data_IF_956039443388
#
_entry.id   IF_956039443388
#
_cell.length_a   1.000
_cell.length_b   1.000
_cell.length_c   1.000
_cell.angle_alpha   90.00
_cell.angle_beta   90.00
_cell.angle_gamma   90.00
#
_symmetry.space_group_name_H-M   'P 1'
#
loop_
_entity.id
_entity.type
_entity.pdbx_description
1 polymer ?
#
# COMPACT_ATOMS: atom_id res chain seq x y z
N UNK A 1 -67.19 -26.54 -11.29
CA UNK A 1 -65.99 -26.48 -10.86
C UNK A 1 -64.93 -25.72 -11.56
N UNK A 2 -64.26 -24.88 -11.35
CA UNK A 2 -63.47 -24.20 -12.28
C UNK A 2 -62.38 -24.13 -11.38
N UNK A 3 -61.17 -24.49 -12.09
CA UNK A 3 -59.86 -24.70 -11.22
C UNK A 3 -58.73 -23.87 -11.69
N UNK A 4 -58.51 -22.60 -11.20
CA UNK A 4 -57.53 -21.35 -11.52
C UNK A 4 -56.10 -22.09 -10.77
N UNK A 5 -55.27 -22.26 -11.97
CA UNK A 5 -53.81 -22.68 -11.61
C UNK A 5 -53.30 -21.53 -11.79
N UNK A 6 -52.68 -21.47 -10.45
CA UNK A 6 -51.29 -20.24 -10.70
C UNK A 6 -50.56 -20.55 -10.90
N UNK A 7 -49.46 -20.05 -11.49
CA UNK A 7 -48.25 -20.09 -11.97
C UNK A 7 -47.30 -19.63 -11.21
N UNK A 8 -46.65 -19.83 -10.06
CA UNK A 8 -45.73 -18.91 -9.77
C UNK A 8 -44.45 -19.16 -10.28
N UNK A 9 -44.29 -18.01 -10.70
CA UNK A 9 -42.85 -17.47 -11.44
C UNK A 9 -41.91 -17.07 -10.30
N UNK A 10 -40.50 -18.09 -10.51
CA UNK A 10 -39.81 -17.90 -8.85
C UNK A 10 -38.58 -16.94 -9.72
N UNK A 11 -38.76 -15.24 -9.15
CA UNK A 11 -37.27 -14.82 -9.29
C UNK A 11 -36.44 -15.35 -8.59
N UNK A 12 -35.57 -15.61 -9.39
CA UNK A 12 -33.49 -15.69 -8.73
C UNK A 12 -33.48 -14.79 -8.59
N UNK A 13 -33.40 -13.71 -7.80
CA UNK A 13 -32.05 -12.87 -7.65
C UNK A 13 -31.53 -13.18 -7.30
N UNK A 14 -30.42 -13.28 -8.35
CA UNK A 14 -28.80 -13.38 -8.31
C UNK A 14 -28.49 -12.07 -7.27
N UNK A 15 -28.27 -12.49 -6.10
CA UNK A 15 -27.30 -11.40 -4.95
C UNK A 15 -25.86 -11.15 -5.86
N UNK A 16 -25.83 -10.31 -6.80
CA UNK A 16 -24.50 -9.74 -6.93
C UNK A 16 -24.03 -9.41 -5.84
N UNK A 17 -23.05 -10.33 -5.02
CA UNK A 17 -22.00 -9.47 -3.95
C UNK A 17 -21.17 -9.06 -4.59
N UNK A 18 -21.63 -7.65 -4.48
CA UNK A 18 -20.64 -6.30 -4.95
C UNK A 18 -19.47 -6.69 -3.57
N UNK A 19 -18.53 -7.38 -3.80
CA UNK A 19 -17.38 -7.61 -2.96
C UNK A 19 -16.74 -5.66 -3.15
N UNK A 20 -16.98 -4.89 -1.83
CA UNK A 20 -16.19 -3.38 -2.40
C UNK A 20 -15.19 -3.95 -2.62
N UNK A 21 -14.48 -3.24 -3.57
CA UNK A 21 -13.03 -3.21 -4.04
C UNK A 21 -12.18 -2.72 -3.01
N UNK A 22 -11.63 -3.86 -2.22
CA UNK A 22 -11.08 -3.03 -0.77
C UNK A 22 -10.34 -2.21 -0.43
N UNK A 23 -9.67 -1.99 0.40
CA UNK A 23 -8.59 -1.43 0.96
C UNK A 23 -7.00 -2.42 0.14
N UNK A 24 -7.52 -3.86 -0.36
CA UNK A 24 -6.88 -4.28 -0.45
C UNK A 24 -5.75 -4.32 -1.70
N UNK A 25 -4.25 -4.47 -1.07
CA UNK A 25 -3.15 -3.98 -2.28
C UNK A 25 -3.11 -5.09 -3.85
N UNK A 26 -2.99 -4.62 -4.62
CA UNK A 26 -2.59 -5.26 -6.43
C UNK A 26 -1.86 -6.64 -5.55
N UNK A 27 -3.10 -7.93 -6.04
CA UNK A 27 -2.49 -9.16 -6.11
C UNK A 27 -0.65 -9.66 -6.29
N UNK A 28 -0.12 -8.92 -7.09
CA UNK A 28 0.53 -9.03 -7.06
C UNK A 28 2.01 -8.74 -6.51
N UNK A 29 1.32 -7.87 -5.18
CA UNK A 29 2.69 -7.92 -4.36
C UNK A 29 2.00 -8.40 -3.34
N UNK A 30 0.88 -8.71 -2.66
CA UNK A 30 0.64 -9.96 -2.03
C UNK A 30 2.12 -10.45 -0.86
N UNK A 31 2.38 -10.60 -0.28
CA UNK A 31 3.32 -11.64 0.33
C UNK A 31 4.76 -10.92 1.10
N UNK A 32 5.78 -11.99 0.89
CA UNK A 32 7.02 -10.86 1.48
C UNK A 32 7.83 -10.63 0.05
N UNK A 33 8.07 -9.26 -0.06
CA UNK A 33 9.36 -8.83 -0.60
C UNK A 33 10.22 -8.51 -0.58
N UNK A 34 11.59 -8.58 -1.20
CA UNK A 34 12.77 -7.46 -1.14
C UNK A 34 12.80 -6.14 -1.52
N UNK A 35 12.37 -5.06 -1.04
CA UNK A 35 12.59 -4.02 -1.08
C UNK A 35 14.44 -3.28 -1.61
N UNK A 36 14.09 -2.45 -2.02
CA UNK A 36 15.62 -1.56 -2.46
C UNK A 36 15.20 -0.34 -2.52
N UNK A 37 15.83 0.68 -1.95
CA UNK A 37 15.72 2.09 -1.43
C UNK A 37 16.40 2.92 -2.72
N UNK A 38 15.73 3.18 -3.82
CA UNK A 38 15.93 4.36 -4.78
C UNK A 38 16.40 5.72 -4.49
N UNK A 39 17.99 5.64 -3.97
CA UNK A 39 18.28 7.43 -3.30
C UNK A 39 18.46 8.28 -4.04
N UNK A 40 17.56 9.59 -3.53
CA UNK A 40 17.58 11.05 -4.59
C UNK A 40 18.17 12.12 -3.22
N UNK A 41 18.59 13.33 -3.63
CA UNK A 41 18.64 14.39 -2.90
C UNK A 41 17.94 14.36 -1.52
N UNK A 42 16.56 14.37 -2.08
CA UNK A 42 15.52 15.18 -1.03
C UNK A 42 15.37 13.63 -0.13
N UNK A 43 16.01 12.39 -0.41
CA UNK A 43 15.46 10.96 -0.02
C UNK A 43 16.46 10.62 -0.09
N UNK A 44 17.85 10.17 0.81
CA UNK A 44 19.24 9.78 0.31
C UNK A 44 18.61 7.99 1.34
N UNK A 45 19.37 7.33 0.88
CA UNK A 45 19.07 5.62 1.49
C UNK A 45 19.61 5.80 2.57
N UNK A 46 19.34 5.38 3.69
CA UNK A 46 20.36 5.09 4.68
C UNK A 46 20.30 3.57 5.21
N UNK A 47 19.33 2.55 3.95
CA UNK A 47 19.60 1.32 4.48
C UNK A 47 20.28 0.66 4.06
N UNK A 48 21.01 -1.00 4.65
CA UNK A 48 21.28 -1.74 3.95
C UNK A 48 21.12 -1.44 2.01
N UNK A 49 21.64 -2.82 1.24
CA UNK A 49 21.27 -2.50 -0.30
C UNK A 49 19.91 -3.44 -0.13
N UNK A 50 19.23 -4.06 0.65
CA UNK A 50 17.88 -4.78 0.59
C UNK A 50 17.25 -4.98 1.75
N UNK A 51 15.94 -5.07 2.01
CA UNK A 51 15.28 -5.39 3.24
C UNK A 51 13.96 -5.64 3.14
N UNK A 52 13.65 -7.02 3.99
CA UNK A 52 11.94 -7.18 3.52
C UNK A 52 10.84 -6.21 3.50
N UNK A 53 10.15 -6.58 2.91
CA UNK A 53 8.76 -6.11 3.50
C UNK A 53 7.80 -7.19 2.94
N UNK A 54 6.50 -7.03 4.01
CA UNK A 54 5.17 -7.68 4.09
C UNK A 54 4.07 -7.23 3.54
N UNK A 55 3.43 -7.41 2.39
CA UNK A 55 1.97 -6.90 1.96
C UNK A 55 0.84 -8.00 2.26
N UNK A 56 -0.08 -7.25 3.08
CA UNK A 56 -1.09 -8.18 3.56
C UNK A 56 -2.20 -8.17 2.65
N UNK A 57 -3.32 -9.44 2.64
CA UNK A 57 -4.47 -8.98 1.53
C UNK A 57 -5.01 -8.17 2.82
N UNK A 58 -5.25 -7.60 3.69
CA UNK A 58 -6.11 -7.06 4.41
C UNK A 58 -5.41 -5.22 4.41
N UNK A 59 -4.79 -4.97 3.27
CA UNK A 59 -4.57 -3.68 3.00
C UNK A 59 -2.94 -3.20 4.14
N UNK A 60 -3.06 -4.06 5.06
CA UNK A 60 -1.28 -3.46 5.85
C UNK A 60 -0.37 -4.27 5.55
N UNK A 61 1.09 -2.93 5.70
CA UNK A 61 2.09 -3.77 5.20
C UNK A 61 3.03 -3.53 6.27
N UNK A 62 4.09 -3.88 6.82
CA UNK A 62 5.28 -3.55 7.00
C UNK A 62 6.47 -3.64 6.82
N UNK A 63 7.87 -3.20 7.88
CA UNK A 63 8.98 -3.49 7.14
C UNK A 63 10.06 -3.49 8.36
N UNK A 64 11.28 -4.08 7.79
CA UNK A 64 12.67 -4.28 8.80
C UNK A 64 13.88 -3.89 7.95
N UNK A 65 14.04 -2.58 7.88
CA UNK A 65 15.41 -2.07 7.26
C UNK A 65 16.27 -1.51 7.63
N UNK A 66 17.34 -3.08 8.16
CA UNK A 66 18.50 -2.40 8.47
C UNK A 66 19.11 -1.34 7.90
N UNK A 67 19.56 0.09 8.72
CA UNK A 67 20.67 1.14 8.97
C UNK A 67 21.76 0.66 8.52
N UNK A 68 22.32 1.48 7.64
CA UNK A 68 23.72 1.32 6.70
C UNK A 68 24.38 1.41 7.90
N UNK A 69 26.10 0.72 8.52
CA UNK A 69 26.59 1.23 8.95
C UNK A 69 26.59 1.26 10.70
N UNK A 70 25.04 0.57 10.79
CA UNK A 70 24.42 0.73 12.26
C UNK A 70 23.70 -1.09 12.72
N UNK A 71 23.95 -1.03 13.97
CA UNK A 71 23.53 -2.48 14.64
C UNK A 71 21.93 -2.19 14.35
N UNK A 72 21.19 -0.68 14.35
CA UNK A 72 20.13 -0.69 14.44
C UNK A 72 19.19 -1.03 13.09
N UNK A 73 17.68 -1.06 13.47
CA UNK A 73 16.82 -1.49 12.39
C UNK A 73 15.79 -0.96 12.32
N UNK A 74 15.53 -0.05 11.29
CA UNK A 74 14.20 0.73 10.78
C UNK A 74 12.90 -0.34 11.18
N UNK A 75 12.28 -0.32 12.02
CA UNK A 75 10.60 -1.21 12.08
C UNK A 75 8.97 -0.87 11.70
N UNK A 76 8.96 -0.80 10.82
CA UNK A 76 7.49 0.04 10.34
C UNK A 76 6.51 -0.44 9.58
N UNK A 77 5.34 0.48 9.91
CA UNK A 77 4.30 -0.59 9.42
C UNK A 77 3.13 0.59 8.78
N UNK A 78 2.26 -0.04 7.92
CA UNK A 78 1.55 1.03 6.90
C UNK A 78 0.56 0.24 6.67
N UNK A 79 -0.61 1.44 6.02
CA UNK A 79 -2.28 0.89 5.99
C UNK A 79 -2.13 1.47 4.23
N UNK A 80 -3.03 0.48 3.48
CA UNK A 80 -3.64 1.61 2.18
C UNK A 80 -5.05 1.66 3.16
N UNK A 81 -5.29 3.25 3.05
CA UNK A 81 -6.64 3.82 3.50
C UNK A 81 -7.59 4.21 2.46
N UNK A 82 -7.56 4.10 1.15
CA UNK A 82 -8.07 3.98 0.26
C UNK A 82 -8.82 3.01 -0.57
N UNK A 83 -9.64 2.83 -1.44
CA UNK A 83 -9.82 1.96 -2.03
C UNK A 83 -8.55 2.26 -3.49
N UNK A 84 -8.33 1.13 -3.83
CA UNK A 84 -7.31 0.81 -4.75
C UNK A 84 -7.62 0.60 -6.17
N UNK A 85 -6.90 1.86 -6.88
CA UNK A 85 -7.56 2.28 -8.09
C UNK A 85 -6.43 1.21 -8.94
N UNK A 86 -6.50 0.28 -9.40
CA UNK A 86 -5.58 -0.70 -10.15
C UNK A 86 -5.83 -0.59 -11.86
N UNK A 87 -4.87 -0.80 -12.39
CA UNK A 87 -4.76 -0.79 -14.20
C UNK A 87 -4.15 -2.27 -14.56
N UNK A 88 -4.65 -2.81 -15.63
CA UNK A 88 -4.03 -3.91 -16.11
C UNK A 88 -3.98 -4.02 -17.63
N UNK A 89 -3.01 -4.22 -18.31
CA UNK A 89 -2.58 -4.44 -20.12
C UNK A 89 -2.54 -5.17 -20.26
N UNK A 90 -2.90 -5.81 -21.33
CA UNK A 90 -3.09 -7.51 -21.98
C UNK A 90 -1.47 -7.98 -22.48
N UNK A 91 -0.25 -6.70 -22.33
CA UNK A 91 1.19 -7.30 -22.15
C UNK A 91 1.52 -7.87 -20.69
N UNK A 92 0.86 -7.90 -19.73
CA UNK A 92 1.05 -8.41 -18.08
C UNK A 92 1.83 -6.96 -17.59
N UNK A 93 1.83 -5.63 -18.01
CA UNK A 93 2.35 -4.54 -17.18
C UNK A 93 0.78 -4.42 -16.12
N UNK A 94 1.31 -3.91 -15.28
CA UNK A 94 -0.22 -3.19 -14.12
C UNK A 94 0.75 -2.30 -13.72
N UNK A 95 -0.62 -0.92 -13.04
CA UNK A 95 -0.33 0.29 -12.42
C UNK A 95 -1.51 0.01 -11.13
N UNK A 96 -1.23 0.50 -10.36
CA UNK A 96 -2.07 0.60 -8.78
C UNK A 96 -1.97 2.27 -8.07
N UNK A 97 -2.71 2.90 -7.77
CA UNK A 97 -2.23 3.77 -6.74
C UNK A 97 -3.34 3.65 -5.65
N UNK A 98 -3.26 4.28 -4.63
CA UNK A 98 -4.38 4.72 -3.47
C UNK A 98 -3.14 6.01 -2.33
N UNK A 99 -4.40 6.08 -1.57
CA UNK A 99 -4.23 7.08 -0.30
C UNK A 99 -3.81 6.10 0.56
N UNK A 100 -2.84 6.46 1.79
CA UNK A 100 -1.69 5.79 2.74
C UNK A 100 -1.28 6.40 4.07
N UNK A 101 -1.13 5.57 4.76
CA UNK A 101 0.09 6.23 5.60
C UNK A 101 1.04 4.66 6.19
N UNK A 102 1.60 5.68 7.07
CA UNK A 102 2.80 4.64 7.78
C UNK A 102 3.23 5.50 8.83
N UNK A 103 4.55 4.40 9.62
CA UNK A 103 4.87 4.72 10.65
C UNK A 103 6.13 4.02 11.07
N UNK A 104 7.34 4.48 11.49
CA UNK A 104 8.39 3.54 11.67
C UNK A 104 9.16 3.82 12.93
N UNK A 105 9.79 3.56 13.42
CA UNK A 105 10.80 3.69 14.56
C UNK A 105 12.56 2.92 14.22
N UNK A 106 13.58 3.50 14.78
CA UNK A 106 13.43 4.71 15.27
C UNK A 106 13.34 6.16 14.42
N UNK A 107 11.89 6.81 14.34
CA UNK A 107 11.77 8.07 13.81
C UNK A 107 11.93 9.10 15.11
N UNK A 108 12.99 9.89 15.22
CA UNK A 108 13.25 11.10 15.82
C UNK A 108 12.17 12.56 16.15
N UNK A 109 11.19 12.38 15.41
CA UNK A 109 10.19 13.12 15.06
C UNK A 109 8.84 12.37 15.47
N UNK A 110 8.66 11.05 15.64
CA UNK A 110 7.48 10.15 16.20
C UNK A 110 6.23 10.94 15.05
N UNK A 111 6.89 10.39 13.71
CA UNK A 111 6.08 11.19 12.77
C UNK A 111 4.86 9.84 12.13
N UNK A 112 3.76 10.31 11.86
CA UNK A 112 2.89 9.82 10.86
C UNK A 112 3.28 10.07 9.56
N UNK A 113 3.32 9.61 8.51
CA UNK A 113 3.54 10.58 7.23
C UNK A 113 2.17 9.37 6.73
N UNK A 114 1.45 10.52 5.69
CA UNK A 114 0.45 10.53 5.12
C UNK A 114 0.58 10.49 3.24
N UNK A 115 0.30 10.01 2.81
CA UNK A 115 0.90 9.79 1.26
C UNK A 115 -0.17 9.05 0.08
N UNK A 116 0.29 9.79 -1.09
CA UNK A 116 0.03 8.92 -2.23
C UNK A 116 1.05 7.81 -2.67
N UNK A 117 0.25 6.88 -2.74
CA UNK A 117 1.15 6.05 -3.43
C UNK A 117 0.93 5.34 -4.73
N UNK A 118 1.99 5.19 -5.56
CA UNK A 118 1.99 4.90 -6.61
C UNK A 118 3.01 3.55 -7.31
N UNK A 119 2.09 2.80 -7.59
CA UNK A 119 3.08 1.85 -8.05
C UNK A 119 2.85 1.23 -9.34
N UNK A 120 3.90 0.63 -9.78
CA UNK A 120 3.92 -0.22 -11.39
C UNK A 120 4.53 -0.85 -11.46
N UNK A 121 4.24 -1.85 -12.43
CA UNK A 121 4.79 -3.41 -12.46
C UNK A 121 4.79 -4.06 -13.50
N UNK A 122 5.25 -5.54 -13.56
CA UNK A 122 5.31 -6.25 -14.48
C UNK A 122 4.90 -7.85 -14.31
N UNK A 123 3.99 -8.37 -14.46
CA UNK A 123 3.85 -9.97 -13.56
C UNK A 123 3.44 -9.86 -12.42
N UNK A 124 3.32 -11.35 -11.70
CA UNK A 124 2.97 -11.86 -10.36
C UNK A 124 4.37 -11.95 -10.18
N UNK A 125 4.50 -10.95 -8.92
CA UNK A 125 5.56 -11.29 -7.97
C UNK A 125 6.53 -10.61 -9.13
N UNK A 126 6.87 -9.82 -9.77
CA UNK A 126 8.25 -9.63 -10.91
C UNK A 126 8.65 -8.16 -10.28
N UNK A 127 9.39 -7.41 -10.75
CA UNK A 127 9.81 -6.35 -10.36
C UNK A 127 8.43 -5.02 -10.75
N UNK A 128 8.78 -3.81 -9.28
CA UNK A 128 7.66 -3.18 -9.70
C UNK A 128 8.80 -2.11 -8.69
N UNK A 129 7.98 -0.90 -8.84
CA UNK A 129 7.96 0.26 -8.20
C UNK A 129 7.17 0.92 -7.19
N UNK A 130 7.71 1.94 -6.17
CA UNK A 130 6.55 2.70 -5.62
C UNK A 130 6.83 3.52 -5.71
N UNK A 131 5.95 4.65 -5.72
CA UNK A 131 6.42 6.06 -5.58
C UNK A 131 5.30 6.68 -4.56
N UNK A 132 6.24 7.06 -3.43
CA UNK A 132 5.50 7.59 -2.53
C UNK A 132 5.42 9.26 -2.27
N UNK A 133 4.45 10.00 -2.72
CA UNK A 133 4.01 11.52 -2.77
C UNK A 133 3.62 11.97 -1.33
N UNK A 134 4.83 12.64 -0.40
CA UNK A 134 4.36 12.97 0.79
C UNK A 134 2.90 13.79 1.27
N UNK A 135 1.69 13.89 1.56
CA UNK A 135 0.78 14.77 1.61
C UNK A 135 0.96 15.79 2.87
N UNK A 136 1.33 14.47 3.97
CA UNK A 136 1.33 15.32 5.48
C UNK A 136 2.38 14.51 5.99
N UNK A 137 2.76 15.19 7.19
CA UNK A 137 3.64 14.32 8.50
C UNK A 137 3.50 15.03 9.79
N UNK A 138 2.81 15.03 10.33
CA UNK A 138 2.30 14.82 11.54
C UNK A 138 3.19 14.73 12.64
N UNK A 139 4.28 15.68 13.09
CA UNK A 139 5.16 15.07 14.36
C UNK A 139 4.51 14.70 15.62
N UNK A 140 5.05 13.82 16.33
CA UNK A 140 4.52 13.44 17.51
C UNK A 140 3.16 12.57 18.00
N UNK A 141 3.25 11.61 16.48
CA UNK A 141 1.42 11.27 16.10
C UNK A 141 1.75 9.63 15.72
N UNK A 142 2.97 9.34 16.12
CA UNK A 142 3.06 8.07 15.96
C UNK A 142 2.23 7.12 16.95
N UNK A 143 2.26 7.28 18.20
CA UNK A 143 1.32 6.92 19.05
C UNK A 143 -0.14 6.60 18.65
N UNK A 144 -0.40 7.65 17.92
CA UNK A 144 -1.81 7.40 17.51
C UNK A 144 -2.32 6.25 16.18
N UNK A 145 -3.04 5.71 16.66
CA UNK A 145 -3.49 4.95 14.48
C UNK A 145 -3.35 5.79 13.75
N UNK A 146 -2.36 4.98 12.59
CA UNK A 146 -2.29 5.59 11.43
C UNK A 146 -3.63 6.52 10.48
N UNK A 147 -4.31 5.02 11.01
CA UNK A 147 -6.10 5.54 9.62
C UNK A 147 -6.34 6.98 10.42
N UNK A 148 -6.58 7.23 11.90
CA UNK A 148 -7.04 8.38 12.89
C UNK A 148 -5.84 9.64 12.34
N UNK A 149 -4.99 9.50 11.95
CA UNK A 149 -3.84 10.56 11.64
C UNK A 149 -4.17 11.10 10.13
N UNK A 150 -4.01 9.73 9.36
CA UNK A 150 -4.22 10.28 8.18
C UNK A 150 -5.33 11.02 7.38
N UNK A 151 -6.42 10.60 8.21
CA UNK A 151 -7.86 11.13 7.88
C UNK A 151 -8.24 12.40 7.84
N UNK A 152 -7.52 13.07 9.03
CA UNK A 152 -7.26 14.67 8.99
C UNK A 152 -7.08 15.46 7.74
N UNK A 153 -5.65 14.56 6.76
CA UNK A 153 -5.37 15.06 5.66
C UNK A 153 -5.80 14.36 4.58
N UNK A 154 -6.81 13.68 4.60
CA UNK A 154 -7.19 12.60 3.41
C UNK A 154 -7.32 13.77 2.11
N UNK A 155 -7.20 12.82 1.02
CA UNK A 155 -7.19 14.07 0.18
C UNK A 155 -7.51 12.56 -1.27
N UNK A 156 -8.09 13.30 -2.22
CA UNK A 156 -8.10 12.43 -3.37
C UNK A 156 -6.68 12.31 -3.99
N UNK A 157 -6.09 11.05 -3.97
CA UNK A 157 -5.32 10.82 -5.25
C UNK A 157 -5.16 11.10 -6.21
N UNK A 158 -3.74 12.39 -7.00
CA UNK A 158 -4.21 12.62 -8.52
C UNK A 158 -4.34 11.12 -9.68
N UNK A 159 -4.67 10.98 -10.84
CA UNK A 159 -4.71 9.96 -11.03
C UNK A 159 -3.56 9.40 -11.69
N UNK A 160 -2.61 9.99 -11.98
CA UNK A 160 -0.84 9.84 -12.23
C UNK A 160 0.17 10.73 -11.43
N UNK A 161 1.21 10.16 -11.43
CA UNK A 161 2.62 10.42 -10.84
C UNK A 161 2.59 12.05 -11.32
N UNK A 162 2.66 12.45 -12.60
CA UNK A 162 3.27 13.71 -13.23
C UNK A 162 1.95 14.62 -12.33
N UNK A 163 0.86 14.59 -12.15
CA UNK A 163 0.44 15.36 -11.61
C UNK A 163 0.79 15.48 -9.71
N UNK A 164 0.52 14.16 -9.13
CA UNK A 164 1.26 14.13 -8.01
C UNK A 164 2.43 14.38 -7.70
N UNK A 165 3.37 15.09 -8.73
CA UNK A 165 4.83 15.34 -8.80
C UNK A 165 4.54 17.04 -8.64
N UNK A 166 3.90 17.28 -9.42
CA UNK A 166 3.60 18.80 -9.65
C UNK A 166 2.84 19.42 -8.40
N UNK A 167 1.96 18.53 -7.31
CA UNK A 167 1.47 19.15 -6.56
C UNK A 167 2.22 18.90 -5.00
N UNK A 168 3.32 18.04 -4.67
CA UNK A 168 4.14 17.61 -4.22
C UNK A 168 5.82 17.30 -4.14
N UNK A 169 5.69 17.41 -5.44
CA UNK A 169 7.43 17.04 -5.64
C UNK A 169 7.57 15.49 -6.03
N UNK A 170 9.10 15.43 -6.25
CA UNK A 170 9.70 14.69 -6.30
C UNK A 170 9.17 13.51 -4.86
N UNK A 171 8.83 12.50 -5.63
CA UNK A 171 8.86 11.30 -4.70
C UNK A 171 9.98 10.38 -3.66
N UNK A 172 9.67 9.88 -2.85
CA UNK A 172 10.04 8.59 -2.58
C UNK A 172 9.97 7.55 -3.04
N UNK A 173 11.00 7.02 -3.70
CA UNK A 173 11.19 5.94 -4.61
C UNK A 173 11.88 4.54 -4.11
N UNK A 174 10.66 3.50 -4.32
CA UNK A 174 11.34 2.31 -3.49
C UNK A 174 11.40 1.17 -4.87
N UNK A 175 12.05 0.19 -5.23
CA UNK A 175 12.16 -1.26 -5.78
C UNK A 175 12.05 -2.10 -4.93
N UNK A 176 11.14 -3.20 -5.78
CA UNK A 176 10.56 -4.83 -4.73
C UNK A 176 10.64 -5.65 -6.01
N UNK A 177 11.48 -6.84 -5.44
CA UNK A 177 11.51 -7.90 -6.09
C UNK A 177 11.03 -8.99 -5.00
N UNK A 178 10.70 -9.80 -5.89
CA UNK A 178 10.83 -11.05 -5.76
C UNK A 178 9.29 -11.78 -4.44
N UNK A 179 8.49 -10.85 -5.25
CA UNK A 179 6.71 -10.94 -3.71
C UNK A 179 6.60 -12.78 -3.86
N UNK A 180 6.60 -12.79 -2.51
CA UNK A 180 6.05 -14.40 -2.60
C UNK A 180 5.41 -14.97 -1.23
N UNK A 181 4.09 -15.14 -1.81
CA UNK A 181 3.09 -15.59 -0.37
C UNK A 181 3.79 -16.05 0.38
N UNK A 182 3.84 -15.45 1.72
CA UNK A 182 4.50 -15.96 2.79
C UNK A 182 3.26 -15.58 3.86
N UNK A 183 2.22 -17.11 4.33
CA UNK A 183 1.94 -17.01 4.99
C UNK A 183 2.13 -17.06 6.73
N UNK A 184 3.52 -16.70 7.34
CA UNK A 184 3.73 -16.97 8.80
C UNK A 184 4.14 -15.76 9.22
N UNK A 185 4.09 -14.48 8.11
CA UNK A 185 4.43 -12.95 8.04
C UNK A 185 4.19 -12.82 9.70
N UNK A 186 5.34 -12.55 10.06
CA UNK A 186 5.14 -11.79 11.75
C UNK A 186 4.46 -10.88 11.58
N UNK A 187 3.59 -10.48 12.54
CA UNK A 187 2.60 -9.54 13.14
C UNK A 187 3.81 -8.43 13.73
N UNK A 188 4.18 -7.40 13.18
CA UNK A 188 5.37 -6.63 13.13
C UNK A 188 4.35 -5.51 14.17
N UNK A 189 4.47 -5.88 15.95
CA UNK A 189 3.96 -4.53 16.57
C UNK A 189 5.13 -3.85 16.88
N UNK A 190 4.86 -2.25 16.15
CA UNK A 190 5.46 -1.33 16.09
C UNK A 190 5.35 -0.93 17.65
N UNK A 191 5.85 -0.80 19.03
CA UNK A 191 5.54 -0.95 19.95
C UNK A 191 5.70 1.14 20.75
#
# INVERSE_FOLDING_TARGET
MASCAWHAAGLLLASLFATSAGDAPPAQIIGRCTATCVGSAKWPCHYTPTYPVWFRPNGTFNWRAPILNSSAVEVGQGYILSEVAEQQWENGTWAAHYYGGNRYEPDPRHVTHCACYYLEGTGYGGPWRLYNYGVADPADTAGEPVSAVCARSRVHCPATQAEAAERWGSPFVESYLGCVPDPGAPEILVQ
#
